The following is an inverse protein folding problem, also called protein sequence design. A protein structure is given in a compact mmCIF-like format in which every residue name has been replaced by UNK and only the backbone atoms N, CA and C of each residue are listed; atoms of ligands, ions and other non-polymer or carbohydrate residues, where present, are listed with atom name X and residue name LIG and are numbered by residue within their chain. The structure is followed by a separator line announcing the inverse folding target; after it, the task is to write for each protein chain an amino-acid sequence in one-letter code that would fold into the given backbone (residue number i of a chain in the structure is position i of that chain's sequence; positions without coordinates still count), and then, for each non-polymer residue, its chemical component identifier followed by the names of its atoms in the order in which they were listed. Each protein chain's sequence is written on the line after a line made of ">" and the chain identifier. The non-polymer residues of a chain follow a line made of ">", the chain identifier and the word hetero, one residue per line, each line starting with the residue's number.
data_IF_266741008899
#
_entry.id   IF_266741008899
#
_cell.length_a   1.000
_cell.length_b   1.000
_cell.length_c   1.000
_cell.angle_alpha   90.00
_cell.angle_beta   90.00
_cell.angle_gamma   90.00
#
_symmetry.space_group_name_H-M   'P 1'
#
loop_
_entity.id
_entity.type
_entity.pdbx_description
1 polymer ?
#
# COMPACT_ATOMS: atom_id res chain seq x y z
N UNK A 1 -7.16 -10.51 4.81
CA UNK A 1 -5.72 -10.81 3.99
C UNK A 1 -4.79 -10.92 5.55
N UNK A 2 -4.97 -11.10 6.15
CA UNK A 2 -3.79 -11.31 7.58
C UNK A 2 -2.25 -12.39 7.07
N UNK A 3 -2.19 -12.42 5.99
CA UNK A 3 -1.31 -12.90 5.13
C UNK A 3 -0.11 -11.86 4.96
N UNK A 4 -0.44 -10.58 4.56
CA UNK A 4 0.27 -9.51 4.37
C UNK A 4 -0.12 -8.05 5.32
N UNK A 5 0.92 -7.56 5.32
CA UNK A 5 0.77 -6.00 6.11
C UNK A 5 0.94 -4.90 5.04
N UNK A 6 0.23 -3.76 4.71
CA UNK A 6 0.53 -2.76 3.99
C UNK A 6 0.69 -1.56 4.89
N UNK A 7 1.83 -1.09 4.42
CA UNK A 7 2.54 -0.08 5.43
C UNK A 7 2.73 1.24 4.79
N UNK A 8 1.84 2.40 4.85
CA UNK A 8 2.07 3.40 3.76
C UNK A 8 3.05 4.79 4.48
N UNK A 9 3.97 5.17 3.80
CA UNK A 9 4.62 5.67 4.53
C UNK A 9 4.98 7.41 3.42
N UNK A 10 4.99 8.26 4.31
CA UNK A 10 5.61 9.64 4.88
C UNK A 10 6.54 9.98 4.14
N UNK A 11 7.59 9.12 4.04
CA UNK A 11 9.15 9.72 3.87
C UNK A 11 9.86 9.54 2.44
N UNK A 12 8.93 8.00 1.82
CA UNK A 12 8.93 7.80 0.78
C UNK A 12 7.87 7.52 -0.26
N UNK A 13 7.36 8.21 -0.32
CA UNK A 13 6.06 8.23 -1.27
C UNK A 13 5.46 6.87 -1.40
N UNK A 14 5.13 5.87 -0.65
CA UNK A 14 4.80 4.76 -1.01
C UNK A 14 3.84 4.03 -0.43
N UNK A 15 3.72 2.86 -0.37
CA UNK A 15 3.15 1.82 0.46
C UNK A 15 3.59 0.69 -0.26
N UNK A 16 4.03 -0.26 0.58
CA UNK A 16 4.77 -1.20 0.64
C UNK A 16 4.24 -2.70 1.58
N UNK A 17 3.80 -3.49 0.66
CA UNK A 17 3.41 -4.75 1.20
C UNK A 17 4.67 -5.82 1.95
N UNK A 18 4.10 -5.95 3.10
CA UNK A 18 4.91 -7.22 3.66
C UNK A 18 4.30 -8.55 4.13
N UNK A 19 4.73 -9.88 3.40
CA UNK A 19 4.48 -11.02 4.79
C UNK A 19 4.40 -10.89 5.91
N UNK A 20 3.05 -11.14 6.86
CA UNK A 20 3.47 -11.55 7.99
C UNK A 20 3.85 -12.32 8.57
N UNK A 21 3.97 -13.32 8.07
CA UNK A 21 4.99 -14.41 9.16
C UNK A 21 6.37 -14.61 8.70
N UNK A 22 7.44 -13.56 7.69
CA UNK A 22 8.64 -13.54 7.43
C UNK A 22 9.00 -11.98 7.56
N UNK A 23 8.15 -10.76 7.60
CA UNK A 23 8.02 -9.77 7.25
C UNK A 23 9.28 -9.18 6.38
N UNK A 24 9.63 -10.06 4.92
CA UNK A 24 9.90 -9.76 4.04
C UNK A 24 8.92 -9.35 2.71
N UNK A 25 9.47 -7.87 2.64
CA UNK A 25 9.00 -7.27 1.51
C UNK A 25 8.31 -8.02 0.20
N UNK A 26 6.87 -7.89 0.08
CA UNK A 26 6.75 -8.85 -1.35
C UNK A 26 6.23 -7.65 -2.42
N UNK A 27 6.04 -6.03 -2.41
CA UNK A 27 6.04 -5.56 -3.47
C UNK A 27 5.81 -4.27 -2.86
N UNK A 28 6.37 -3.10 -3.50
CA UNK A 28 5.73 -1.19 -3.47
C UNK A 28 5.81 -0.86 -4.26
N UNK A 29 4.63 0.19 -3.99
CA UNK A 29 4.10 1.04 -5.20
C UNK A 29 4.77 2.62 -4.96
N UNK A 30 4.93 3.00 -5.82
CA UNK A 30 5.41 4.52 -5.54
C UNK A 30 3.93 5.38 -5.70
N UNK A 31 3.74 6.48 -5.19
CA UNK A 31 3.09 7.39 -5.62
C UNK A 31 4.01 8.87 -5.57
N UNK A 32 3.26 9.57 -6.19
CA UNK A 32 3.53 11.19 -6.51
C UNK A 32 3.98 12.19 -5.58
N UNK A 33 3.37 11.75 -4.25
CA UNK A 33 3.29 12.25 -2.76
C UNK A 33 2.80 11.57 -1.64
N UNK A 34 3.46 12.14 -0.28
CA UNK A 34 3.19 11.23 0.99
C UNK A 34 2.13 10.95 1.03
N UNK A 35 2.21 9.02 1.59
CA UNK A 35 1.30 8.40 1.87
C UNK A 35 0.84 8.63 3.86
N UNK A 36 -0.02 9.47 4.56
CA UNK A 36 -0.18 9.85 5.43
C UNK A 36 -0.88 8.88 6.49
N UNK A 37 -1.86 8.90 5.67
CA UNK A 37 -3.12 7.53 6.53
C UNK A 37 -3.30 6.45 6.32
N UNK A 38 -4.16 5.66 7.33
CA UNK A 38 -3.98 4.48 6.88
C UNK A 38 -4.46 3.73 6.02
N UNK A 39 -4.06 2.49 5.80
CA UNK A 39 -4.60 2.00 4.17
C UNK A 39 -5.74 1.16 4.65
N UNK A 40 -6.68 0.82 3.25
CA UNK A 40 -7.83 -0.26 4.04
C UNK A 40 -7.54 -1.26 2.95
N UNK A 41 -7.19 -2.25 3.21
CA UNK A 41 -7.19 -3.74 2.52
C UNK A 41 -8.69 -4.61 2.93
N UNK A 42 -9.64 -4.74 1.45
CA UNK A 42 -10.84 -5.49 1.34
C UNK A 42 -10.49 -6.05 -0.42
N UNK A 43 -10.70 -7.20 0.16
CA UNK A 43 -11.38 -8.05 -1.64
C UNK A 43 -10.48 -7.79 -2.36
N UNK A 44 -9.15 -7.98 -1.93
CA UNK A 44 -7.80 -8.32 -2.82
C UNK A 44 -7.79 -6.83 -3.29
N UNK A 45 -8.02 -5.72 -3.08
CA UNK A 45 -7.58 -4.65 -2.95
C UNK A 45 -7.01 -3.87 -1.94
N UNK A 46 -5.95 -2.73 -2.42
CA UNK A 46 -5.53 -1.60 -1.03
C UNK A 46 -6.12 -0.11 -1.43
N UNK A 47 -6.61 0.35 -0.99
CA UNK A 47 -6.91 1.67 -1.10
C UNK A 47 -6.18 2.93 0.00
N UNK A 48 -5.79 3.53 -0.20
CA UNK A 48 -4.64 4.80 0.33
C UNK A 48 -5.16 6.36 -0.68
N UNK A 49 -4.82 7.25 0.54
CA UNK A 49 -5.06 8.63 -0.27
C UNK A 49 -3.40 9.32 0.71
N UNK A 50 -3.10 9.71 -0.33
CA UNK A 50 -1.79 11.14 -0.25
C UNK A 50 -1.86 12.42 -0.58
N UNK A 51 -0.69 13.31 0.00
CA UNK A 51 -1.02 14.39 -0.31
C UNK A 51 -1.02 14.97 -1.52
N UNK A 52 -1.21 13.86 -2.81
CA UNK A 52 -1.37 14.78 -3.62
C UNK A 52 -3.30 14.94 -4.43
N UNK A 53 -3.30 14.12 -3.97
CA UNK A 53 -5.40 14.45 -3.57
C UNK A 53 -6.11 13.45 -3.93
N UNK A 54 -5.64 12.36 -4.68
CA UNK A 54 -5.90 11.34 -5.40
C UNK A 54 -6.20 10.33 -4.19
N UNK A 55 -6.78 8.98 -4.54
CA UNK A 55 -7.25 8.34 -3.99
C UNK A 55 -7.17 6.75 -4.80
N UNK A 56 -5.95 6.32 -4.26
CA UNK A 56 -5.66 5.19 -5.03
C UNK A 56 -5.92 3.92 -5.09
N UNK A 57 -6.09 2.94 -5.61
CA UNK A 57 -6.55 1.49 -5.57
C UNK A 57 -5.91 0.71 -6.24
N UNK A 58 -4.88 0.03 -5.16
CA UNK A 58 -3.37 -0.88 -5.54
C UNK A 58 -4.45 -2.72 -5.62
N UNK A 59 -4.03 -3.50 -6.68
CA UNK A 59 -4.38 -5.12 -5.96
C UNK A 59 -3.29 -5.62 -5.30
N UNK A 60 -3.87 -5.96 -4.13
CA UNK A 60 -3.30 -6.51 -3.18
C UNK A 60 -2.34 -7.66 -3.53
N UNK A 61 -2.16 -8.19 -4.18
CA UNK A 61 -1.77 -9.49 -5.19
C UNK A 61 -0.20 -9.05 -5.32
N UNK A 62 0.12 -7.76 -6.09
CA UNK A 62 1.24 -7.26 -6.95
C UNK A 62 1.46 -6.00 -7.04
N UNK A 63 0.67 -5.37 -6.32
CA UNK A 63 1.09 -3.84 -5.73
C UNK A 63 0.56 -3.35 -7.26
N UNK A 64 -0.12 -3.32 -8.07
CA UNK A 64 -0.39 -3.22 -9.65
C UNK A 64 -1.80 -1.99 -9.15
N UNK A 65 -1.36 -0.80 -9.81
CA UNK A 65 -2.72 0.59 -9.70
C UNK A 65 -3.81 -0.18 -10.67
N UNK A 66 -4.94 0.01 -9.95
CA UNK A 66 -6.04 -0.67 -10.71
C UNK A 66 -7.09 0.56 -11.17
#
# INVERSE_FOLDING_TARGET
>A
MGKQIFVPSMVNDSVTAYHTETGREHWRFFADAPARLASIARNGKVYFVNDDGYLYCLSAVDGNLL
#
